data_IF_800593588287
#
_entry.id   IF_800593588287
#
_cell.length_a   1.000
_cell.length_b   1.000
_cell.length_c   1.000
_cell.angle_alpha   90.00
_cell.angle_beta   90.00
_cell.angle_gamma   90.00
#
_symmetry.space_group_name_H-M   'P 1'
#
loop_
_entity.id
_entity.type
_entity.pdbx_description
1 polymer ?
#
# COMPACT_ATOMS: atom_id res chain seq x y z
N UNK A 1 0.21 10.44 -4.87
CA UNK A 1 1.04 9.52 -4.12
C UNK A 1 2.73 9.36 -5.17
N UNK A 2 3.33 9.52 -4.24
CA UNK A 2 4.88 8.99 -4.76
C UNK A 2 5.04 7.59 -4.95
N UNK A 3 6.11 6.96 -5.68
CA UNK A 3 6.56 5.87 -5.52
C UNK A 3 7.50 5.99 -4.29
N UNK A 4 6.77 4.48 -3.25
CA UNK A 4 7.60 4.30 -2.12
C UNK A 4 6.92 3.16 -1.46
N UNK A 5 7.47 3.40 0.00
CA UNK A 5 6.60 2.49 1.01
C UNK A 5 6.05 3.28 2.07
N UNK A 6 4.52 2.62 2.18
CA UNK A 6 3.64 3.15 2.94
C UNK A 6 2.81 1.99 3.98
N UNK A 7 2.73 2.40 5.35
CA UNK A 7 1.40 1.94 6.27
C UNK A 7 0.11 1.56 5.83
N UNK A 8 -0.39 0.59 5.57
CA UNK A 8 -1.62 0.50 4.80
C UNK A 8 -2.28 -0.20 5.71
N UNK A 9 -3.79 -0.18 6.08
CA UNK A 9 -4.52 -1.21 7.49
C UNK A 9 -6.22 -0.96 6.76
N UNK A 10 -6.58 -2.27 7.09
CA UNK A 10 -7.98 -2.00 7.26
C UNK A 10 -8.99 -2.55 8.60
N UNK A 11 -10.14 -2.42 8.75
CA UNK A 11 -10.77 -2.95 9.90
C UNK A 11 -10.55 -3.94 10.40
N UNK A 12 -9.92 -4.89 9.42
CA UNK A 12 -10.21 -6.85 9.93
C UNK A 12 -8.71 -7.03 9.78
N UNK A 13 -7.43 -6.23 9.63
CA UNK A 13 -6.20 -6.67 9.31
C UNK A 13 -5.01 -5.56 10.70
N UNK A 14 -4.44 -5.97 10.74
CA UNK A 14 -3.01 -4.98 11.76
C UNK A 14 -2.48 -4.57 10.42
N UNK A 15 -2.02 -3.14 10.74
CA UNK A 15 -1.36 -2.53 9.51
C UNK A 15 -0.30 -2.98 8.75
N UNK A 16 0.00 -3.06 7.63
CA UNK A 16 1.23 -3.74 7.13
C UNK A 16 2.46 -2.66 6.48
N UNK A 17 3.15 -2.78 6.51
CA UNK A 17 3.94 -2.20 4.83
C UNK A 17 3.79 -2.81 3.65
N UNK A 18 3.31 -1.48 2.49
CA UNK A 18 3.02 -2.18 1.55
C UNK A 18 4.18 -1.13 0.41
N UNK A 19 4.25 -1.53 -0.62
CA UNK A 19 4.95 -0.85 -1.83
C UNK A 19 3.98 -0.18 -3.04
N UNK A 20 3.77 1.11 -3.14
CA UNK A 20 3.23 1.79 -4.20
C UNK A 20 4.39 1.66 -5.46
N UNK A 21 3.80 1.45 -6.28
CA UNK A 21 4.56 1.72 -7.65
C UNK A 21 3.95 3.00 -8.37
N UNK A 22 4.19 4.18 -9.05
CA UNK A 22 3.36 5.04 -10.24
C UNK A 22 3.47 4.18 -11.06
N UNK A 23 2.20 4.41 -11.22
CA UNK A 23 1.64 4.01 -13.19
C UNK A 23 1.20 2.31 -12.90
N UNK A 24 1.75 1.48 -12.05
CA UNK A 24 1.45 0.63 -12.06
C UNK A 24 0.72 -0.13 -10.67
N UNK A 25 0.87 -0.05 -9.45
CA UNK A 25 -0.06 0.07 -8.74
C UNK A 25 0.35 -0.32 -7.20
N UNK A 26 -0.12 -1.14 -6.22
CA UNK A 26 -0.06 -1.35 -4.77
C UNK A 26 0.90 -3.00 -4.44
N UNK A 27 1.81 -3.15 -4.42
CA UNK A 27 1.99 -4.27 -3.58
C UNK A 27 2.44 -4.63 -2.65
N UNK A 28 1.36 -5.95 -2.30
CA UNK A 28 1.06 -6.78 -1.10
C UNK A 28 2.37 -7.58 -0.80
N UNK A 29 3.04 -7.42 0.15
CA UNK A 29 4.01 -8.56 0.67
C UNK A 29 3.41 -9.99 0.08
N UNK A 30 2.31 -10.65 0.64
CA UNK A 30 2.10 -11.73 -0.06
C UNK A 30 1.72 -12.33 -1.05
N UNK A 31 1.48 -11.30 -2.24
CA UNK A 31 0.79 -11.11 -3.85
C UNK A 31 1.91 -11.12 -4.77
N UNK A 32 1.92 -12.07 -5.53
CA UNK A 32 2.76 -11.00 -6.90
C UNK A 32 1.80 -10.34 -7.68
N UNK A 33 0.64 -9.99 -7.53
CA UNK A 33 -0.07 -9.17 -8.64
C UNK A 33 -0.85 -7.99 -7.69
N UNK A 34 -0.01 -6.83 -8.20
CA UNK A 34 -0.23 -5.64 -7.83
C UNK A 34 -1.63 -5.03 -8.12
N UNK A 35 -2.62 -4.43 -6.74
CA UNK A 35 -3.64 -4.47 -6.71
C UNK A 35 -4.06 -2.70 -7.41
N UNK A 36 -4.37 -2.61 -8.32
CA UNK A 36 -4.99 -1.12 -8.97
C UNK A 36 -5.82 -0.45 -7.55
N UNK A 37 -5.81 0.93 -7.98
CA UNK A 37 -5.94 2.25 -6.74
C UNK A 37 -7.26 1.94 -6.67
N UNK A 38 -8.03 1.56 -7.44
CA UNK A 38 -9.77 0.86 -7.81
C UNK A 38 -9.96 0.05 -6.71
N UNK A 39 -9.22 -0.89 -6.84
CA UNK A 39 -9.23 -2.24 -6.25
C UNK A 39 -9.08 -2.08 -4.69
N UNK A 40 -8.00 -1.72 -4.55
CA UNK A 40 -7.69 -1.30 -3.17
C UNK A 40 -8.33 -0.33 -2.12
N UNK A 41 -9.08 0.37 -2.67
CA UNK A 41 -10.08 1.37 -2.20
C UNK A 41 -11.22 0.61 -1.99
N UNK A 42 -11.74 -0.28 -2.78
CA UNK A 42 -12.92 -1.22 -3.19
C UNK A 42 -13.02 -2.36 -1.98
N UNK A 43 -11.59 -2.92 -1.34
CA UNK A 43 -11.13 -3.55 -0.60
C UNK A 43 -11.11 -3.32 0.98
N UNK A 44 -11.50 -1.61 1.15
CA UNK A 44 -11.48 -1.06 2.07
C UNK A 44 -10.12 -0.89 2.82
N UNK A 45 -9.38 -1.23 2.48
CA UNK A 45 -8.11 -0.81 2.58
C UNK A 45 -7.31 0.73 2.78
N UNK A 46 -7.03 1.65 3.42
CA UNK A 46 -6.46 3.20 3.70
C UNK A 46 -4.99 3.45 3.73
N UNK A 47 -4.55 3.89 3.53
CA UNK A 47 -2.95 4.23 3.84
C UNK A 47 -3.14 5.30 5.14
N UNK A 48 -2.44 4.43 5.83
CA UNK A 48 -2.08 5.42 7.36
C UNK A 48 -1.04 6.50 7.56
N UNK A 49 -0.40 6.61 6.78
CA UNK A 49 0.73 7.53 6.58
C UNK A 49 0.83 8.08 5.26
N UNK A 50 1.94 9.16 5.27
CA UNK A 50 3.04 9.57 4.12
C UNK A 50 3.84 8.46 3.79
N UNK A 51 4.44 8.74 3.00
CA UNK A 51 5.37 8.03 2.54
C UNK A 51 6.80 7.64 3.36
N UNK A 52 7.10 6.42 3.53
CA UNK A 52 8.14 6.24 4.81
C UNK A 52 9.63 6.48 3.95
N UNK A 53 10.40 7.11 4.75
CA UNK A 53 11.61 7.70 4.60
C UNK A 53 12.13 6.36 5.50
N UNK A 54 13.43 5.55 4.82
CA UNK A 54 14.07 4.57 5.27
C UNK A 54 15.00 5.50 5.91
N UNK A 55 15.59 5.30 7.14
CA UNK A 55 16.64 5.41 7.38
C UNK A 55 18.27 5.65 6.92
N UNK A 56 18.98 6.33 6.84
CA UNK A 56 19.97 6.30 6.06
C UNK A 56 21.15 5.60 6.56
#
# INVERSE_FOLDING_TARGET
METGFYWVGSQHAAPQIWYYLLGYGIYRPMEPIPLSLERFNAAGFTFLSGKLILPS
#
